data_IF_689964183934
#
_entry.id   IF_689964183934
#
_cell.length_a   1.000
_cell.length_b   1.000
_cell.length_c   1.000
_cell.angle_alpha   90.00
_cell.angle_beta   90.00
_cell.angle_gamma   90.00
#
_symmetry.space_group_name_H-M   'P 1'
#
loop_
_entity.id
_entity.type
_entity.pdbx_description
1 polymer ?
#
# COMPACT_ATOMS: atom_id res chain seq x y z
N UNK A 1 -11.60 -6.50 17.97
CA UNK A 1 -10.57 -5.85 17.34
C UNK A 1 -10.06 -4.91 18.81
N UNK A 2 -8.40 -5.40 18.95
CA UNK A 2 -8.12 -4.72 19.93
C UNK A 2 -7.07 -3.54 19.45
N UNK A 3 -6.95 -2.57 20.09
CA UNK A 3 -6.44 -1.35 20.13
C UNK A 3 -4.60 -1.49 19.49
N UNK A 4 -3.84 -1.20 18.96
CA UNK A 4 -2.23 -1.56 18.76
C UNK A 4 -1.10 -1.46 19.86
N UNK A 5 -1.33 -0.47 20.78
CA UNK A 5 -0.66 -0.45 21.95
C UNK A 5 -1.59 -1.27 23.10
N UNK A 6 -2.73 -1.92 23.11
CA UNK A 6 -3.16 -3.03 23.57
C UNK A 6 -2.45 -4.47 23.43
N UNK A 7 -2.65 -4.28 22.02
CA UNK A 7 -2.30 -5.80 21.28
C UNK A 7 -0.66 -5.91 21.61
N UNK A 8 0.41 -4.93 21.59
CA UNK A 8 1.60 -5.04 21.61
C UNK A 8 2.38 -4.00 23.07
N UNK A 9 1.39 -4.09 23.79
CA UNK A 9 2.10 -3.10 24.96
C UNK A 9 3.33 -4.14 25.22
N UNK A 10 3.13 -5.17 25.54
CA UNK A 10 4.73 -6.21 25.84
C UNK A 10 5.78 -6.22 25.19
N UNK A 11 5.80 -6.12 23.69
CA UNK A 11 6.40 -5.95 22.45
C UNK A 11 7.17 -4.81 21.93
N UNK A 12 6.13 -3.55 22.55
CA UNK A 12 6.55 -2.39 22.43
C UNK A 12 8.15 -2.15 22.95
N UNK A 13 8.48 -2.16 24.06
CA UNK A 13 9.36 -2.26 24.66
C UNK A 13 10.97 -3.24 23.88
N UNK A 14 10.43 -3.72 23.00
CA UNK A 14 11.61 -4.36 22.79
C UNK A 14 11.03 -4.23 20.83
N UNK A 15 11.01 -3.18 20.89
CA UNK A 15 11.14 -2.67 19.05
C UNK A 15 12.14 -2.19 19.33
N UNK A 16 13.18 -2.11 18.62
CA UNK A 16 14.64 -1.65 18.39
C UNK A 16 14.23 -1.13 16.61
N UNK A 17 15.65 -0.13 16.06
CA UNK A 17 15.33 -0.02 14.57
C UNK A 17 14.57 1.23 14.42
N UNK A 18 15.03 1.68 13.37
CA UNK A 18 14.66 3.19 12.63
C UNK A 18 13.43 2.80 11.63
N UNK A 19 13.24 1.87 10.74
CA UNK A 19 12.10 1.96 10.00
C UNK A 19 11.10 0.56 10.52
N UNK A 20 9.62 0.60 9.94
CA UNK A 20 8.90 -0.44 10.07
C UNK A 20 8.03 -0.58 9.25
N UNK A 21 6.95 -1.46 8.92
CA UNK A 21 5.97 -1.43 8.82
C UNK A 21 5.14 -2.21 9.60
N UNK A 22 3.53 -1.89 8.91
CA UNK A 22 2.52 -2.48 9.99
C UNK A 22 1.10 -2.36 8.73
N UNK A 23 0.59 -3.35 8.66
CA UNK A 23 -0.78 -3.28 8.45
C UNK A 23 -2.08 -3.51 9.52
N UNK A 24 -3.31 -2.92 8.94
CA UNK A 24 -4.51 -2.94 9.78
C UNK A 24 -5.08 -3.97 8.83
N UNK A 25 -5.50 -5.29 8.78
CA UNK A 25 -6.34 -6.10 7.90
C UNK A 25 -7.04 -6.91 8.88
N UNK A 26 -8.52 -7.42 8.47
CA UNK A 26 -9.33 -7.73 9.20
C UNK A 26 -9.31 -9.00 8.44
N UNK A 27 -8.79 -9.34 7.15
CA UNK A 27 -8.88 -10.79 6.25
C UNK A 27 -7.40 -11.84 6.60
N UNK A 28 -6.66 -10.60 6.19
CA UNK A 28 -5.02 -11.41 5.99
C UNK A 28 -4.08 -11.59 6.81
N UNK A 29 -3.36 -12.45 7.16
CA UNK A 29 -2.19 -11.85 8.11
C UNK A 29 -1.02 -11.05 7.16
N UNK A 30 -0.82 -9.83 8.14
CA UNK A 30 0.48 -9.19 7.45
C UNK A 30 0.58 -8.02 8.45
N UNK A 31 1.93 -7.57 7.80
CA UNK A 31 2.67 -7.72 7.41
C UNK A 31 3.57 -9.48 6.97
N UNK A 32 4.00 -9.94 6.09
CA UNK A 32 4.40 -11.50 5.56
C UNK A 32 5.69 -10.96 5.61
N UNK A 33 6.99 -11.86 6.38
CA UNK A 33 8.38 -12.06 6.39
C UNK A 33 8.70 -12.99 5.43
N UNK A 34 9.66 -12.38 4.23
CA UNK A 34 9.73 -13.07 3.39
C UNK A 34 11.13 -13.53 2.59
N UNK A 35 11.54 -14.97 2.62
CA UNK A 35 13.20 -14.63 2.27
C UNK A 35 13.58 -15.74 1.16
N UNK A 36 13.66 -14.94 0.43
CA UNK A 36 13.66 -15.54 -1.27
C UNK A 36 15.47 -15.32 -1.62
N UNK A 37 15.11 -16.07 -2.93
CA UNK A 37 16.82 -15.09 -4.08
C UNK A 37 16.73 -13.49 -4.12
N UNK A 38 15.55 -12.71 -3.81
CA UNK A 38 16.17 -11.47 -3.88
C UNK A 38 16.58 -10.58 -2.48
N UNK A 39 16.55 -11.90 -1.11
CA UNK A 39 16.83 -11.19 -0.10
C UNK A 39 15.77 -11.87 0.71
N UNK A 40 16.33 -10.72 1.71
CA UNK A 40 14.54 -11.31 3.07
C UNK A 40 14.59 -9.60 2.79
N UNK A 41 12.75 -9.65 2.89
CA UNK A 41 11.78 -8.52 3.37
C UNK A 41 10.47 -8.48 3.70
N UNK A 42 9.97 -7.78 4.47
CA UNK A 42 8.86 -7.82 5.13
C UNK A 42 7.77 -7.01 4.00
N UNK A 43 6.43 -7.94 3.81
CA UNK A 43 5.83 -7.47 2.80
C UNK A 43 4.57 -6.75 3.15
N UNK A 44 3.76 -5.75 3.21
CA UNK A 44 2.16 -5.34 3.39
C UNK A 44 1.78 -5.25 2.06
N UNK A 45 0.12 -5.00 1.82
CA UNK A 45 -0.45 -5.26 0.78
C UNK A 45 -2.25 -4.80 1.05
N UNK A 46 -2.40 -3.69 0.47
CA UNK A 46 -3.73 -2.84 -0.08
C UNK A 46 -4.38 -2.89 -1.86
N UNK A 47 -5.62 -3.55 -1.26
CA UNK A 47 -6.08 -3.81 -2.29
C UNK A 47 -6.91 -5.13 -2.67
N UNK A 48 -7.61 -4.98 -3.81
CA UNK A 48 -8.23 -6.23 -4.20
C UNK A 48 -7.54 -6.86 -5.67
N UNK A 49 -7.54 -8.29 -5.76
CA UNK A 49 -7.02 -8.75 -7.13
C UNK A 49 -8.24 -9.35 -7.65
N UNK A 50 -8.68 -9.40 -8.79
CA UNK A 50 -9.47 -9.49 -9.06
C UNK A 50 -9.46 -10.98 -10.37
N UNK A 51 -8.24 -10.98 -10.15
CA UNK A 51 -7.38 -12.45 -11.48
C UNK A 51 -6.92 -13.53 -10.47
N UNK A 52 -7.53 -13.14 -8.83
CA UNK A 52 -6.16 -13.80 -7.73
C UNK A 52 -6.28 -15.69 -8.59
N UNK A 53 -7.52 -16.62 -8.49
CA UNK A 53 -7.39 -17.61 -9.19
C UNK A 53 -6.85 -18.10 -10.02
N UNK A 54 -6.97 -16.75 -11.15
CA UNK A 54 -6.12 -17.27 -12.39
C UNK A 54 -4.55 -17.00 -12.24
N UNK A 55 -4.00 -16.05 -11.08
CA UNK A 55 -2.46 -16.00 -11.49
C UNK A 55 -1.89 -16.88 -10.42
N UNK A 56 -3.19 -17.70 -9.47
CA UNK A 56 -2.85 -18.75 -8.84
C UNK A 56 -2.26 -20.18 -9.36
N UNK A 57 -3.06 -20.20 -10.43
CA UNK A 57 -3.07 -21.28 -11.57
C UNK A 57 -1.87 -21.34 -11.99
N UNK A 58 -1.60 -20.23 -12.83
CA UNK A 58 -0.49 -19.92 -13.63
C UNK A 58 1.04 -19.97 -12.66
N UNK A 59 0.64 -19.53 -11.11
CA UNK A 59 1.90 -19.61 -10.40
C UNK A 59 2.46 -20.62 -10.27
N UNK A 60 1.05 -21.94 -10.52
CA UNK A 60 1.11 -23.63 -9.65
C UNK A 60 1.62 -24.66 -10.83
N UNK A 61 1.07 -24.03 -12.36
CA UNK A 61 1.56 -24.62 -13.25
C UNK A 61 2.64 -25.55 -13.48
N UNK A 62 4.14 -25.04 -12.69
CA UNK A 62 5.23 -25.58 -12.10
C UNK A 62 5.64 -26.36 -11.31
N UNK A 63 6.37 -27.52 -11.06
CA UNK A 63 6.83 -27.98 -9.78
C UNK A 63 7.26 -27.61 -8.41
N UNK A 64 6.97 -27.12 -7.15
CA UNK A 64 7.91 -27.03 -6.02
C UNK A 64 7.15 -25.70 -5.82
N UNK A 65 5.69 -24.94 -5.85
CA UNK A 65 5.43 -23.89 -5.57
C UNK A 65 4.10 -24.14 -4.64
N UNK A 66 4.31 -23.23 -3.40
CA UNK A 66 3.29 -23.52 -2.92
C UNK A 66 2.94 -23.04 -1.59
N UNK A 67 1.52 -22.04 -1.52
CA UNK A 67 1.29 -20.65 -0.40
C UNK A 67 1.23 -21.86 0.56
N UNK A 68 1.64 -20.54 1.44
CA UNK A 68 1.71 -21.36 3.02
C UNK A 68 1.02 -20.50 4.12
N UNK A 69 0.83 -19.11 3.76
CA UNK A 69 -0.40 -18.15 4.59
C UNK A 69 -1.77 -18.76 3.97
N UNK A 70 -3.00 -19.54 4.06
CA UNK A 70 -4.22 -19.28 3.58
C UNK A 70 -5.19 -18.85 4.88
N UNK A 71 -5.91 -18.07 4.17
CA UNK A 71 -7.47 -17.29 5.19
C UNK A 71 -8.78 -17.90 4.81
N UNK A 72 -9.13 -18.54 5.96
CA UNK A 72 -10.77 -19.33 5.76
C UNK A 72 -10.49 -19.96 4.60
N UNK A 73 -9.32 -20.61 3.87
CA UNK A 73 -9.68 -21.49 3.07
C UNK A 73 -9.13 -20.85 1.58
N UNK A 74 -9.18 -19.24 1.87
CA UNK A 74 -8.78 -18.36 0.68
C UNK A 74 -7.55 -18.08 0.72
N UNK A 75 -6.66 -18.38 -0.32
CA UNK A 75 -5.01 -17.71 -0.66
C UNK A 75 -5.09 -16.65 0.22
N UNK A 76 -3.70 -16.14 0.68
CA UNK A 76 -3.60 -14.62 1.05
C UNK A 76 -3.22 -13.91 0.03
N UNK A 77 -4.02 -12.96 -0.58
CA UNK A 77 -3.02 -12.12 -1.49
C UNK A 77 -2.05 -11.22 -1.31
N UNK A 78 -1.58 -11.15 -0.50
CA UNK A 78 -0.17 -10.48 0.30
C UNK A 78 1.19 -11.42 -0.22
N UNK A 79 0.54 -12.83 0.05
CA UNK A 79 1.00 -14.07 -0.73
C UNK A 79 1.56 -14.32 -1.92
N UNK A 80 0.06 -13.89 -2.71
CA UNK A 80 0.29 -14.35 -4.11
C UNK A 80 1.34 -13.22 -4.36
N UNK A 81 0.82 -11.88 -3.86
CA UNK A 81 1.36 -10.71 -4.13
C UNK A 81 3.73 -10.85 -4.07
N UNK A 82 3.62 -12.03 -3.22
CA UNK A 82 5.35 -12.02 -3.16
C UNK A 82 6.01 -12.58 -3.67
N UNK A 83 4.91 -13.76 -4.35
CA UNK A 83 4.87 -14.92 -5.19
C UNK A 83 5.15 -14.52 -6.50
N UNK A 84 4.68 -13.18 -7.02
CA UNK A 84 4.61 -12.61 -7.82
C UNK A 84 6.11 -12.00 -8.74
N UNK A 85 6.13 -11.23 -7.47
CA UNK A 85 7.74 -10.27 -7.08
C UNK A 85 8.67 -11.04 -7.36
N UNK A 86 8.85 -12.25 -6.93
CA UNK A 86 9.45 -13.39 -6.56
C UNK A 86 9.81 -14.20 -8.26
N UNK A 87 9.40 -13.82 -9.25
CA UNK A 87 9.20 -14.33 -10.25
C UNK A 87 10.13 -13.53 -11.35
N UNK A 88 11.19 -12.83 -10.64
CA UNK A 88 11.58 -11.70 -11.28
C UNK A 88 13.17 -11.77 -10.75
N UNK A 89 14.16 -11.51 -11.54
CA UNK A 89 15.49 -11.08 -10.98
C UNK A 89 15.71 -9.69 -10.22
N UNK A 90 14.61 -8.96 -9.76
CA UNK A 90 15.27 -7.71 -8.75
C UNK A 90 13.58 -7.88 -8.19
N UNK A 91 13.49 -7.22 -7.51
CA UNK A 91 12.75 -6.35 -6.66
C UNK A 91 11.54 -5.55 -7.31
N UNK A 92 12.30 -4.24 -8.03
CA UNK A 92 11.53 -3.36 -8.78
C UNK A 92 10.80 -4.19 -9.40
N UNK A 93 11.92 -5.38 -10.79
CA UNK A 93 11.12 -5.66 -11.88
C UNK A 93 9.97 -6.40 -11.29
N UNK A 94 10.01 -7.15 -10.29
CA UNK A 94 8.49 -8.09 -9.77
C UNK A 94 7.81 -7.26 -8.83
N UNK A 95 7.71 -5.99 -8.36
CA UNK A 95 6.92 -4.95 -8.09
C UNK A 95 6.31 -4.61 -9.54
N UNK A 96 6.76 -3.78 -10.54
CA UNK A 96 6.19 -3.78 -11.92
C UNK A 96 5.63 -5.01 -12.66
N UNK A 97 6.16 -6.16 -12.44
CA UNK A 97 5.68 -7.27 -12.89
C UNK A 97 3.79 -7.58 -12.16
N UNK A 98 3.89 -7.46 -10.90
CA UNK A 98 3.08 -7.89 -9.91
C UNK A 98 1.71 -6.32 -10.52
N UNK A 99 2.44 -5.22 -10.87
CA UNK A 99 1.66 -4.03 -11.07
C UNK A 99 0.92 -4.70 -12.61
N UNK A 100 1.71 -4.87 -13.42
CA UNK A 100 1.39 -5.71 -15.05
C UNK A 100 -0.02 -6.60 -14.80
N UNK A 101 -0.04 -7.65 -14.19
CA UNK A 101 -0.26 -8.82 -14.52
C UNK A 101 -1.70 -8.43 -13.01
N UNK A 102 -1.71 -8.11 -12.48
CA UNK A 102 -2.82 -8.08 -11.47
C UNK A 102 -3.81 -7.31 -12.05
N UNK A 103 -5.39 -7.90 -12.05
CA UNK A 103 -6.55 -6.91 -12.10
C UNK A 103 -7.06 -6.86 -11.14
N UNK A 104 -7.11 -5.44 -11.07
CA UNK A 104 -7.62 -4.66 -9.90
C UNK A 104 -6.80 -3.30 -9.29
N UNK A 105 -6.49 -3.53 -7.94
CA UNK A 105 -5.74 -2.45 -6.85
C UNK A 105 -5.03 -3.44 -5.86
N UNK A 106 -3.32 -2.84 -6.05
CA UNK A 106 -2.73 -3.50 -4.98
C UNK A 106 -1.20 -2.62 -5.10
N UNK A 107 -1.73 -1.86 -3.93
CA UNK A 107 -0.18 -1.05 -3.28
C UNK A 107 0.50 -2.14 -2.49
N UNK A 108 2.01 -1.52 -2.06
CA UNK A 108 2.07 -2.72 -2.40
C UNK A 108 3.68 -1.63 -0.80
N UNK A 109 3.63 -2.59 0.01
CA UNK A 109 5.05 -1.85 0.95
C UNK A 109 5.76 -2.74 1.35
N UNK A 110 7.20 -2.78 1.06
CA UNK A 110 8.28 -3.64 1.42
C UNK A 110 9.31 -2.84 2.82
N UNK A 111 9.43 -3.73 3.22
CA UNK A 111 10.53 -3.08 3.77
C UNK A 111 12.03 -4.28 4.32
N UNK A 112 12.95 -3.36 3.46
CA UNK A 112 14.18 -4.44 3.43
C UNK A 112 15.20 -3.98 4.81
N UNK A 113 16.21 -4.51 4.37
CA UNK A 113 17.24 -4.05 5.74
C UNK A 113 18.01 -2.73 5.36
N UNK A 114 17.21 -1.91 4.36
CA UNK A 114 18.60 -0.84 4.04
C UNK A 114 16.86 0.19 3.42
N UNK A 115 16.04 0.17 3.68
CA UNK A 115 14.89 1.18 2.84
C UNK A 115 13.45 0.22 3.42
N UNK A 116 12.50 1.42 3.26
CA UNK A 116 11.01 1.24 2.93
C UNK A 116 10.63 1.48 0.88
N UNK A 117 10.14 0.52 0.59
CA UNK A 117 9.84 0.47 -0.88
C UNK A 117 8.62 0.49 -0.62
N UNK A 118 7.86 1.79 -1.33
CA UNK A 118 6.34 1.91 -1.59
C UNK A 118 6.08 2.12 -3.06
N UNK A 119 4.44 1.53 -3.44
CA UNK A 119 4.40 1.26 -4.45
C UNK A 119 3.03 1.41 -5.11
N UNK A 120 2.86 2.29 -5.82
CA UNK A 120 0.91 2.49 -6.12
C UNK A 120 0.69 1.33 -7.49
N UNK A 121 -0.55 1.46 -7.01
CA UNK A 121 -1.15 0.25 -8.14
C UNK A 121 -1.31 0.93 -9.58
N UNK A 122 -1.17 0.18 -10.67
CA UNK A 122 -1.16 0.69 -12.05
C UNK A 122 -1.65 2.00 -12.13
N UNK A 123 -2.33 1.79 -11.87
CA UNK A 123 -3.98 3.16 -11.96
C UNK A 123 -4.44 3.90 -11.28
N UNK A 124 -3.70 3.95 -10.17
CA UNK A 124 -3.64 5.13 -9.28
C UNK A 124 -4.58 4.94 -8.32
N UNK A 125 -5.71 3.78 -8.50
CA UNK A 125 -6.64 3.62 -7.72
C UNK A 125 -6.82 3.87 -6.27
N UNK A 126 -5.91 3.42 -5.41
CA UNK A 126 -6.08 4.16 -4.29
C UNK A 126 -4.34 4.81 -4.03
N UNK A 127 -4.66 5.57 -3.03
CA UNK A 127 -3.44 6.83 -3.03
C UNK A 127 -2.51 6.36 -2.03
N UNK A 128 -1.45 6.67 -2.34
CA UNK A 128 -0.07 6.45 -1.60
C UNK A 128 0.30 7.49 -0.72
N UNK A 129 0.43 7.97 -0.10
CA UNK A 129 0.63 9.56 0.51
C UNK A 129 2.20 9.30 1.47
N UNK A 130 3.12 10.36 0.71
CA UNK A 130 4.47 10.21 1.73
C UNK A 130 4.25 11.50 2.80
N UNK A 131 4.31 11.51 4.30
CA UNK A 131 4.46 12.59 5.13
C UNK A 131 6.16 12.71 5.61
N UNK A 132 6.72 14.02 5.51
CA UNK A 132 8.03 14.52 6.21
C UNK A 132 8.00 15.13 7.58
N UNK A 133 8.16 14.97 8.74
CA UNK A 133 9.03 15.72 9.47
C UNK A 133 10.12 15.68 9.61
N UNK A 134 10.78 16.79 11.15
CA UNK A 134 12.27 16.58 11.36
C UNK A 134 13.08 14.78 11.69
N UNK A 135 11.85 13.90 12.21
CA UNK A 135 12.49 12.59 12.58
C UNK A 135 12.47 11.77 11.40
N UNK A 136 11.37 12.08 9.99
CA UNK A 136 11.65 11.42 9.09
C UNK A 136 10.71 11.28 8.24
N UNK A 137 10.69 10.31 7.47
CA UNK A 137 9.68 10.00 6.60
C UNK A 137 8.70 8.83 7.00
N UNK A 138 7.29 8.95 6.42
CA UNK A 138 6.20 7.60 6.79
C UNK A 138 5.48 7.82 5.41
N UNK A 139 5.07 6.90 5.30
CA UNK A 139 3.85 6.60 4.47
C UNK A 139 2.83 5.78 4.74
N UNK A 140 1.56 6.44 4.14
CA UNK A 140 0.13 5.77 4.62
C UNK A 140 -0.49 6.20 3.39
N UNK A 141 -2.11 5.44 3.64
CA UNK A 141 -2.81 5.68 2.43
C UNK A 141 -4.05 6.93 2.71
N UNK A 142 -3.45 7.46 3.92
CA UNK A 142 -4.40 8.38 4.50
C UNK A 142 -3.62 9.79 5.26
N UNK A 143 -3.77 10.80 4.74
CA UNK A 143 -3.20 11.84 4.98
C UNK A 143 -3.20 11.98 6.74
N UNK A 144 -4.62 12.28 6.65
CA UNK A 144 -4.50 12.53 8.41
C UNK A 144 -4.21 11.48 9.06
N UNK A 145 -4.00 10.73 9.27
CA UNK A 145 -3.33 9.16 10.02
C UNK A 145 -1.62 10.21 10.32
N UNK A 146 -0.80 10.87 9.15
CA UNK A 146 0.16 10.99 9.54
C UNK A 146 0.53 12.44 10.21
N UNK A 147 -0.78 13.43 9.88
CA UNK A 147 -0.80 14.61 10.81
C UNK A 147 -1.44 14.85 12.08
N UNK A 148 -1.46 13.62 12.57
CA UNK A 148 -1.38 13.69 13.71
C UNK A 148 -0.64 12.96 14.45
N UNK A 149 0.29 12.80 13.85
CA UNK A 149 1.90 12.53 14.40
C UNK A 149 2.83 13.38 14.14
N UNK A 150 2.51 14.93 13.49
CA UNK A 150 3.10 16.13 13.55
C UNK A 150 4.06 15.81 11.97
N UNK A 151 3.65 14.97 11.08
CA UNK A 151 4.44 15.01 9.77
C UNK A 151 3.21 16.13 8.51
N UNK A 152 4.00 16.15 7.96
CA UNK A 152 3.52 17.20 6.96
C UNK A 152 3.12 16.20 5.49
N UNK A 153 2.29 16.75 4.26
CA UNK A 153 2.68 16.48 3.03
C UNK A 153 3.70 16.27 2.87
N UNK A 154 4.46 15.16 2.18
CA UNK A 154 5.23 15.89 1.58
C UNK A 154 5.58 15.33 -0.40
N UNK A 155 5.34 13.77 -0.41
CA UNK A 155 4.88 13.76 -1.58
C UNK A 155 3.62 12.69 -2.02
N UNK A 156 3.06 12.46 -3.15
CA UNK A 156 2.20 11.56 -3.19
C UNK A 156 2.38 10.98 -4.73
N UNK A 157 2.51 9.57 -4.41
CA UNK A 157 2.54 8.93 -5.61
C UNK A 157 1.63 8.64 -6.87
N UNK A 158 1.90 8.67 -8.18
CA UNK A 158 1.36 8.52 -9.35
C UNK A 158 1.08 7.25 -9.26
N UNK A 159 0.69 7.00 -10.74
CA UNK A 159 -0.35 5.54 -11.04
C UNK A 159 1.26 4.78 -11.23
N UNK A 160 1.05 3.90 -10.90
CA UNK A 160 2.31 2.42 -11.23
C UNK A 160 3.85 2.99 -10.61
N UNK A 161 3.76 4.61 -9.72
CA UNK A 161 4.88 4.60 -9.28
C UNK A 161 5.48 3.83 -8.25
N UNK A 162 6.92 4.19 -8.54
CA UNK A 162 7.97 3.75 -7.27
C UNK A 162 8.63 3.91 -6.55
N UNK A 163 8.57 4.21 -5.51
CA UNK A 163 9.77 4.73 -4.49
C UNK A 163 10.44 4.46 -3.53
N UNK A 164 11.52 4.79 -3.30
CA UNK A 164 12.46 3.96 -1.78
C UNK A 164 12.43 5.13 -1.33
N UNK A 165 12.27 4.93 0.42
CA UNK A 165 12.25 5.84 1.40
C UNK A 165 13.75 5.32 1.91
N UNK A 166 14.68 5.66 2.61
CA UNK A 166 15.58 6.07 3.84
C UNK A 166 15.76 7.27 4.62
N UNK A 167 16.55 6.72 5.23
CA UNK A 167 16.88 8.62 5.99
C UNK A 167 17.78 9.72 5.63
N UNK A 168 17.95 9.78 4.84
CA UNK A 168 18.10 10.48 3.60
C UNK A 168 17.51 11.25 2.50
N UNK A 169 16.52 10.42 2.47
CA UNK A 169 14.85 10.91 1.89
C UNK A 169 14.52 9.80 0.87
N UNK A 170 13.93 10.38 -0.54
CA UNK A 170 13.05 9.68 -0.96
C UNK A 170 13.56 10.02 -2.26
N UNK A 171 13.71 8.47 -2.99
CA UNK A 171 13.90 8.32 -4.53
C UNK A 171 13.42 7.35 -5.20
N UNK A 172 12.67 8.19 -6.31
CA UNK A 172 12.10 7.54 -7.30
C UNK A 172 12.39 6.07 -8.38
N UNK A 173 12.27 5.14 -8.06
CA UNK A 173 12.67 3.98 -8.85
C UNK A 173 12.32 3.93 -10.24
N UNK A 174 10.53 4.23 -10.02
CA UNK A 174 10.01 3.69 -11.82
C UNK A 174 9.30 5.14 -11.77
N UNK A 175 8.94 6.16 -12.54
CA UNK A 175 7.89 7.09 -12.78
C UNK A 175 6.95 6.38 -13.07
N UNK A 176 5.96 7.51 -12.67
CA UNK A 176 4.32 6.85 -12.70
C UNK A 176 3.51 7.18 -14.07
N UNK A 177 2.89 6.40 -14.48
CA UNK A 177 2.30 6.57 -15.52
C UNK A 177 1.17 7.38 -15.58
N UNK A 178 0.98 7.58 -17.05
CA UNK A 178 -0.23 8.47 -17.42
C UNK A 178 -1.42 8.68 -17.52
N UNK A 179 -1.84 6.94 -16.54
CA UNK A 179 -3.60 6.94 -16.95
C UNK A 179 -3.63 6.37 -15.22
N UNK A 180 -4.18 7.12 -15.25
CA UNK A 180 -5.21 7.43 -13.37
C UNK A 180 -6.91 6.60 -13.27
N UNK A 181 -7.14 5.88 -12.35
CA UNK A 181 -8.53 5.64 -12.25
C UNK A 181 -8.91 5.30 -10.75
N UNK A 182 -8.45 6.79 -10.41
CA UNK A 182 -8.48 6.72 -8.63
C UNK A 182 -10.09 6.69 -8.11
N UNK A 183 -10.09 5.89 -7.16
CA UNK A 183 -11.68 5.31 -6.72
C UNK A 183 -11.97 7.01 -5.89
N UNK A 184 -13.58 7.22 -6.81
CA UNK A 184 -14.24 8.50 -6.36
C UNK A 184 -14.65 7.96 -4.93
N UNK A 185 -14.84 6.77 -4.20
CA UNK A 185 -15.26 6.78 -3.01
C UNK A 185 -14.22 7.07 -1.66
N UNK A 186 -13.13 7.24 -2.41
CA UNK A 186 -12.16 7.91 -1.22
C UNK A 186 -12.98 9.45 -0.68
N UNK A 187 -13.29 10.39 -1.92
CA UNK A 187 -14.10 11.61 -1.23
C UNK A 187 -15.51 11.24 -0.65
N UNK A 188 -16.21 10.39 -1.86
CA UNK A 188 -17.73 10.61 -1.22
C UNK A 188 -18.08 9.75 0.18
N UNK A 189 -17.49 8.36 0.29
CA UNK A 189 -17.57 7.22 1.13
C UNK A 189 -16.65 7.33 2.42
N UNK A 190 -15.09 7.14 2.14
CA UNK A 190 -14.09 6.15 3.04
C UNK A 190 -13.08 7.37 3.57
N UNK A 191 -12.58 8.52 2.58
CA UNK A 191 -11.99 9.11 3.85
C UNK A 191 -12.29 9.92 4.67
N UNK A 192 -11.44 10.43 5.04
CA UNK A 192 -12.03 11.07 6.25
C UNK A 192 -11.86 12.99 5.87
N UNK A 193 -12.62 13.19 6.80
CA UNK A 193 -12.81 15.05 6.08
C UNK A 193 -11.94 15.72 6.24
N UNK A 194 -10.93 15.55 6.68
CA UNK A 194 -9.51 16.17 6.76
C UNK A 194 -8.15 15.28 5.82
N UNK A 195 -8.52 14.69 4.86
CA UNK A 195 -7.39 13.92 4.40
C UNK A 195 -7.61 14.35 2.84
N UNK A 196 -6.66 14.41 2.48
CA UNK A 196 -6.29 15.49 0.99
C UNK A 196 -6.05 14.23 0.22
N UNK A 197 -6.45 13.92 -1.00
CA UNK A 197 -6.10 13.12 -2.35
C UNK A 197 -6.07 14.13 -3.61
N UNK A 198 -4.51 13.71 -4.25
CA UNK A 198 -4.64 14.43 -5.45
C UNK A 198 -4.66 15.63 -5.62
N UNK A 199 -4.43 16.55 -4.22
CA UNK A 199 -4.44 18.23 -4.04
C UNK A 199 -6.00 18.43 -3.79
N UNK A 200 -6.88 17.25 -3.66
CA UNK A 200 -8.96 17.70 -3.26
C UNK A 200 -8.54 17.27 -1.69
N UNK A 201 -9.05 17.81 -1.18
CA UNK A 201 -9.90 17.67 0.82
C UNK A 201 -10.98 17.23 0.22
N UNK A 202 -10.98 16.31 1.38
CA UNK A 202 -12.48 15.33 1.40
C UNK A 202 -13.08 16.17 1.78
N UNK A 203 -13.17 16.84 3.06
CA UNK A 203 -14.73 17.42 3.55
C UNK A 203 -14.82 19.07 2.15
N UNK A 204 -14.13 19.27 1.72
CA UNK A 204 -14.13 20.53 0.81
C UNK A 204 -15.19 20.24 -0.51
N UNK A 205 -14.86 18.75 -0.83
CA UNK A 205 -15.55 18.03 -1.95
C UNK A 205 -16.97 17.50 -1.67
N UNK A 206 -16.96 17.32 -0.23
CA UNK A 206 -18.60 16.65 0.35
C UNK A 206 -19.43 18.13 0.22
N UNK A 207 -18.67 19.06 0.79
CA UNK A 207 -19.66 20.55 0.52
C UNK A 207 -19.75 20.99 -0.42
N UNK A 208 -19.38 20.59 -1.83
CA UNK A 208 -19.41 20.99 -3.25
C UNK A 208 -20.54 20.17 -3.96
N UNK A 209 -20.24 18.58 -3.28
CA UNK A 209 -21.38 18.04 -4.00
C UNK A 209 -22.47 18.46 -2.97
N UNK A 210 -23.13 18.25 -1.81
CA UNK A 210 -24.02 19.12 -1.52
C UNK A 210 -24.81 20.67 -1.95
N UNK A 211 -23.91 21.22 -2.17
CA UNK A 211 -24.03 22.63 -2.98
C UNK A 211 -24.95 22.22 -4.54
N UNK A 212 -24.04 21.44 -5.13
CA UNK A 212 -24.56 21.12 -6.40
C UNK A 212 -25.88 20.11 -6.35
N UNK A 213 -26.37 19.26 -5.46
CA UNK A 213 -27.60 18.39 -5.30
C UNK A 213 -28.65 19.42 -4.58
N UNK A 214 -28.37 20.38 -4.17
CA UNK A 214 -29.13 21.97 -3.31
C UNK A 214 -29.80 22.71 -4.77
N UNK A 215 -28.81 22.62 -5.76
CA UNK A 215 -29.18 23.63 -6.56
C UNK A 215 -29.85 22.74 -7.85
N UNK A 216 -29.68 21.26 -8.00
CA UNK A 216 -30.68 20.32 -9.04
C UNK A 216 -31.92 20.53 -8.33
N UNK A 217 -32.44 20.35 -7.20
CA UNK A 217 -33.71 20.27 -6.53
C UNK A 217 -34.61 21.67 -6.53
N UNK A 218 -34.17 22.74 -7.35
CA UNK A 218 -34.83 23.75 -6.92
C UNK A 218 -35.73 24.01 -8.37
#
# INVERSE_FOLDING_TARGET
NTPFRTKFDDDMAKFSGNAGIGCISDTDPQPLLVRSHLGMFAISTVGIINNAEQLVAETFSGPGHQFMAMSSGKINTTELTAALINQRGSLIDGIRYAQEVIDGSCTILLLTPDAIIAARDRLGRLPVLVGRNNDGLCVSFESFAYHKLGYQDHYELGPGEIVKMTADGLTQLAAPGTKMKICAFLWTYYGYPNSNYEGVNVEVMRYRNGEIMARDEI
#
